data_IF_440352779952
#
_entry.id   IF_440352779952
#
_cell.length_a   1.000
_cell.length_b   1.000
_cell.length_c   1.000
_cell.angle_alpha   90.00
_cell.angle_beta   90.00
_cell.angle_gamma   90.00
#
_symmetry.space_group_name_H-M   'P 1'
#
loop_
_entity.id
_entity.type
_entity.pdbx_description
1 polymer ?
#
# COMPACT_ATOMS: atom_id res chain seq x y z
N UNK A 1 9.14 4.78 -8.22
CA UNK A 1 9.83 5.58 -9.05
C UNK A 1 11.16 5.86 -7.41
N UNK A 2 12.22 6.38 -8.00
CA UNK A 2 13.34 6.81 -7.13
C UNK A 2 12.77 7.03 -5.71
N UNK A 3 13.10 5.83 -4.65
CA UNK A 3 12.33 6.23 -3.29
C UNK A 3 10.80 6.20 -2.70
N UNK A 4 9.65 5.43 -3.58
CA UNK A 4 8.68 4.87 -2.85
C UNK A 4 9.07 3.20 -2.55
N UNK A 5 9.55 2.69 -3.61
CA UNK A 5 9.62 1.34 -3.23
C UNK A 5 10.39 1.12 -1.62
N UNK A 6 11.48 1.88 -1.82
CA UNK A 6 12.55 2.14 -0.65
C UNK A 6 11.84 2.25 0.73
N UNK A 7 11.14 3.51 0.14
CA UNK A 7 9.92 3.73 1.40
C UNK A 7 8.89 2.73 1.92
N UNK A 8 8.51 1.70 0.99
CA UNK A 8 7.68 0.40 1.14
C UNK A 8 8.59 -0.15 1.84
N UNK A 9 9.86 -0.57 1.15
CA UNK A 9 10.44 -1.63 1.98
C UNK A 9 10.83 -1.32 3.30
N UNK A 10 11.55 -0.29 3.55
CA UNK A 10 11.88 0.44 4.52
C UNK A 10 10.80 0.32 6.11
N UNK A 11 9.42 0.79 5.74
CA UNK A 11 8.57 0.75 6.53
C UNK A 11 8.01 -1.11 6.67
N UNK A 12 7.93 -1.76 5.88
CA UNK A 12 7.68 -3.18 5.60
C UNK A 12 8.97 -3.78 7.02
N UNK A 13 10.28 -3.68 6.76
CA UNK A 13 11.02 -3.80 7.49
C UNK A 13 11.25 -3.75 8.90
N UNK A 14 10.44 -2.22 9.27
CA UNK A 14 10.56 -1.88 10.48
C UNK A 14 8.86 -2.42 11.15
N UNK A 15 7.99 -2.46 10.78
CA UNK A 15 7.14 -3.36 10.70
C UNK A 15 7.61 -4.76 11.32
N UNK A 16 8.07 -5.47 10.43
CA UNK A 16 8.50 -7.11 10.60
C UNK A 16 9.32 -7.52 11.63
N UNK A 17 10.77 -6.42 11.73
CA UNK A 17 11.44 -6.50 13.00
C UNK A 17 10.69 -6.45 14.52
N UNK A 18 9.46 -5.47 14.56
CA UNK A 18 8.88 -5.25 15.56
C UNK A 18 7.23 -5.72 16.20
N UNK A 19 6.90 -6.70 15.27
CA UNK A 19 5.54 -6.99 15.28
C UNK A 19 5.54 -8.02 15.97
N UNK A 20 4.81 -8.16 17.15
CA UNK A 20 4.17 -8.87 18.09
C UNK A 20 2.58 -9.80 17.75
N UNK A 21 2.30 -11.08 17.94
CA UNK A 21 1.44 -11.33 18.05
C UNK A 21 0.14 -10.66 18.60
N UNK A 22 -0.86 -10.31 17.89
CA UNK A 22 -1.78 -9.12 18.86
C UNK A 22 -1.86 -8.03 18.38
N UNK A 23 -0.60 -7.36 18.13
CA UNK A 23 -0.58 -5.94 17.38
C UNK A 23 -1.34 -5.38 16.34
N UNK A 24 -1.94 -4.54 16.97
CA UNK A 24 -2.65 -3.54 15.39
C UNK A 24 -2.11 -2.44 15.16
N UNK A 25 -2.14 -2.70 13.41
CA UNK A 25 -1.03 -1.63 12.54
C UNK A 25 -2.31 -0.35 12.49
N UNK A 26 -2.05 0.82 11.90
CA UNK A 26 -2.59 2.05 11.99
C UNK A 26 -1.29 2.70 11.18
N UNK A 27 -2.20 2.87 9.76
CA UNK A 27 -1.05 3.89 8.68
C UNK A 27 -1.71 5.69 8.27
N UNK A 28 -1.16 6.23 8.51
CA UNK A 28 -0.94 7.25 8.23
C UNK A 28 -0.36 8.25 6.54
N UNK A 29 -1.08 8.79 6.14
CA UNK A 29 -0.12 9.53 5.08
C UNK A 29 -0.81 10.18 4.24
N UNK A 30 -0.06 11.39 3.77
CA UNK A 30 -0.86 12.39 3.02
C UNK A 30 -0.14 12.17 1.54
N UNK A 31 -0.67 13.08 0.39
CA UNK A 31 -0.07 12.91 -1.07
C UNK A 31 0.64 11.72 -1.57
N UNK A 32 1.75 11.42 -1.62
CA UNK A 32 2.87 10.47 -2.00
C UNK A 32 2.70 9.62 -0.78
N UNK A 33 2.75 10.10 0.26
CA UNK A 33 2.79 9.20 1.52
C UNK A 33 1.58 8.60 1.75
N UNK A 34 0.10 8.84 1.32
CA UNK A 34 -0.65 8.44 1.08
C UNK A 34 -0.85 6.48 0.46
N UNK A 35 -0.17 6.87 -0.89
CA UNK A 35 0.04 6.46 -1.75
C UNK A 35 0.82 5.19 -0.96
N UNK A 36 2.43 5.32 -0.57
CA UNK A 36 2.82 4.16 -0.17
C UNK A 36 2.14 3.53 1.27
N UNK A 37 1.14 4.15 2.07
CA UNK A 37 0.88 3.60 3.12
C UNK A 37 -0.15 2.65 2.69
N UNK A 38 -1.31 3.28 1.54
CA UNK A 38 -2.18 2.21 1.09
C UNK A 38 -1.56 1.23 0.47
N UNK A 39 -0.12 1.37 -0.51
CA UNK A 39 0.21 0.11 -0.99
C UNK A 39 0.89 -0.78 -0.23
N UNK A 40 1.55 -0.96 0.95
CA UNK A 40 1.88 -1.09 2.33
C UNK A 40 0.88 -1.71 2.99
N UNK A 41 -0.28 -1.40 3.44
CA UNK A 41 -1.65 -2.24 3.48
C UNK A 41 -1.95 -2.82 2.47
N UNK A 42 -2.14 -3.10 1.69
CA UNK A 42 -2.42 -3.85 1.08
C UNK A 42 -1.66 -4.80 0.66
N UNK A 43 -0.06 -4.60 0.48
CA UNK A 43 0.65 -5.78 0.63
C UNK A 43 0.61 -6.51 2.24
N UNK A 44 0.60 -6.40 2.89
CA UNK A 44 0.74 -6.64 4.54
C UNK A 44 -0.81 -7.58 4.29
N UNK A 45 -1.82 -6.82 3.63
CA UNK A 45 -3.11 -7.94 3.75
C UNK A 45 -3.33 -9.34 2.92
N UNK A 46 -2.21 -9.28 1.90
CA UNK A 46 -1.51 -10.53 0.36
C UNK A 46 -1.04 -11.25 0.92
N UNK A 47 0.46 -10.33 1.32
CA UNK A 47 1.60 -11.10 2.20
C UNK A 47 1.73 -11.65 3.62
N UNK A 48 1.35 -10.85 4.47
CA UNK A 48 1.39 -11.09 5.87
C UNK A 48 2.52 -10.50 6.19
N UNK A 49 2.68 -10.77 7.91
CA UNK A 49 3.94 -10.06 7.96
C UNK A 49 5.04 -11.20 8.20
N UNK A 50 6.12 -11.01 7.32
CA UNK A 50 7.37 -11.78 7.70
C UNK A 50 7.90 -11.68 9.25
N UNK A 51 8.56 -13.14 9.77
CA UNK A 51 9.36 -12.83 11.06
C UNK A 51 10.49 -12.31 10.34
N UNK A 52 10.89 -12.26 11.95
CA UNK A 52 12.22 -10.72 11.79
C UNK A 52 13.58 -11.76 11.05
N UNK A 53 13.45 -13.09 11.66
CA UNK A 53 14.35 -14.28 10.54
C UNK A 53 14.36 -14.19 9.38
N UNK A 54 13.19 -13.96 8.95
CA UNK A 54 13.08 -14.28 7.27
C UNK A 54 12.94 -13.07 6.55
N UNK A 55 13.48 -11.66 7.13
CA UNK A 55 13.36 -10.33 6.35
C UNK A 55 14.47 -10.24 5.17
N UNK A 56 15.04 -10.84 5.52
CA UNK A 56 15.97 -10.67 3.96
C UNK A 56 15.43 -11.34 2.82
N UNK A 57 14.18 -11.97 2.58
CA UNK A 57 13.37 -12.70 1.42
C UNK A 57 12.78 -11.57 1.41
N UNK A 58 12.27 -10.14 2.00
CA UNK A 58 11.17 -9.19 1.53
C UNK A 58 11.50 -8.40 0.44
N UNK A 59 12.51 -8.27 -0.25
CA UNK A 59 13.15 -7.40 -1.51
C UNK A 59 12.75 -8.68 -2.26
N UNK A 60 13.13 -9.73 -2.45
CA UNK A 60 12.88 -11.15 -3.14
C UNK A 60 11.06 -10.76 -3.41
N UNK A 61 10.38 -11.44 -2.39
CA UNK A 61 9.11 -11.37 -2.10
C UNK A 61 8.30 -10.08 -2.77
N UNK A 62 8.72 -9.10 -2.57
CA UNK A 62 7.96 -7.24 -3.10
C UNK A 62 8.25 -7.64 -4.54
N UNK A 63 9.53 -7.77 -5.04
CA UNK A 63 9.58 -8.33 -6.72
C UNK A 63 8.28 -9.08 -7.55
N UNK A 64 8.16 -10.49 -6.67
CA UNK A 64 6.93 -10.91 -6.93
C UNK A 64 5.27 -10.42 -7.15
N UNK A 65 5.73 -9.79 -5.95
CA UNK A 65 3.95 -8.55 -5.39
C UNK A 65 3.99 -7.46 -6.82
N UNK A 66 5.34 -7.51 -7.32
CA UNK A 66 5.18 -5.86 -8.47
C UNK A 66 4.91 -7.06 -9.71
N UNK A 67 5.27 -8.12 -10.09
CA UNK A 67 4.73 -8.51 -11.26
C UNK A 67 4.02 -9.22 -11.13
N UNK A 68 2.84 -10.17 -9.99
CA UNK A 68 1.82 -10.58 -10.02
C UNK A 68 1.01 -10.40 -10.91
N UNK A 69 0.16 -11.08 -11.99
CA UNK A 69 -1.11 -10.66 -12.54
C UNK A 69 -1.87 -10.34 -12.21
N UNK A 70 -3.00 -8.83 -12.12
CA UNK A 70 -3.95 -7.94 -11.90
C UNK A 70 -4.73 -9.25 -11.19
N UNK A 71 -5.72 -9.52 -10.20
CA UNK A 71 -6.50 -10.00 -9.52
C UNK A 71 -6.46 -11.54 -9.22
N UNK A 72 -5.27 -11.86 -8.95
CA UNK A 72 -4.29 -12.72 -8.62
C UNK A 72 -3.73 -12.68 -7.33
N UNK A 73 -4.31 -13.18 -6.55
CA UNK A 73 -3.64 -12.98 -4.83
C UNK A 73 -1.95 -13.55 -4.58
N UNK A 74 -1.07 -12.95 -4.01
CA UNK A 74 0.55 -12.91 -4.17
C UNK A 74 0.64 -14.45 -4.16
N UNK A 75 0.41 -14.99 -2.81
CA UNK A 75 0.42 -16.56 -2.71
C UNK A 75 -0.27 -17.72 -3.62
N UNK A 76 -0.65 -17.39 -4.65
CA UNK A 76 -1.82 -17.97 -5.37
C UNK A 76 -0.91 -18.12 -7.21
N UNK A 77 0.05 -16.78 -6.82
CA UNK A 77 1.03 -16.63 -8.27
C UNK A 77 2.14 -17.43 -8.93
N UNK A 78 2.10 -17.71 -9.85
CA UNK A 78 3.12 -18.75 -10.11
C UNK A 78 4.34 -18.46 -9.87
N UNK A 79 4.51 -17.66 -9.80
CA UNK A 79 6.13 -16.85 -9.54
C UNK A 79 6.28 -16.63 -7.93
N UNK A 80 5.56 -16.80 -7.36
CA UNK A 80 5.42 -17.19 -5.93
C UNK A 80 5.58 -18.74 -5.35
N UNK A 81 4.91 -19.53 -5.99
CA UNK A 81 5.57 -21.46 -5.89
C UNK A 81 6.55 -21.24 -6.85
N UNK A 82 7.59 -20.78 -7.52
CA UNK A 82 8.55 -20.67 -8.08
C UNK A 82 9.50 -20.21 -7.26
N UNK A 83 9.45 -18.90 -6.46
CA UNK A 83 10.12 -18.85 -5.70
C UNK A 83 10.01 -19.51 -4.30
N UNK A 84 9.02 -20.27 -3.87
CA UNK A 84 9.40 -21.17 -2.54
C UNK A 84 9.48 -21.95 -3.19
N UNK A 85 9.94 -22.70 -4.02
CA UNK A 85 10.35 -24.00 -4.64
C UNK A 85 12.23 -24.08 -4.22
N UNK A 86 12.53 -22.81 -4.93
CA UNK A 86 13.70 -22.52 -5.25
C UNK A 86 15.07 -22.01 -3.81
N UNK A 87 13.66 -21.46 -3.00
CA UNK A 87 14.71 -21.11 -1.57
C UNK A 87 14.42 -22.31 -0.75
N UNK A 88 13.28 -23.71 -1.03
CA UNK A 88 13.63 -24.56 -0.33
C UNK A 88 14.93 -25.50 -0.89
N UNK A 89 14.80 -25.24 -2.01
CA UNK A 89 15.92 -26.11 -2.56
C UNK A 89 17.58 -25.66 -2.40
N UNK A 90 17.55 -24.34 -2.37
CA UNK A 90 18.76 -23.65 -2.08
C UNK A 90 19.35 -23.56 -0.43
N UNK A 91 18.35 -22.98 0.04
CA UNK A 91 17.89 -22.35 1.74
C UNK A 91 17.72 -23.59 2.69
N UNK A 92 16.55 -24.32 2.12
CA UNK A 92 16.54 -25.84 2.89
C UNK A 92 15.08 -25.42 3.59
N UNK A 93 14.55 -24.50 4.05
CA UNK A 93 13.51 -23.82 4.89
C UNK A 93 12.61 -22.99 4.24
N UNK A 94 11.56 -22.66 3.64
CA UNK A 94 10.76 -21.41 3.68
C UNK A 94 10.12 -20.54 3.82
N UNK A 95 10.18 -19.00 4.05
CA UNK A 95 10.54 -17.81 5.01
C UNK A 95 9.10 -18.26 5.57
N UNK A 96 9.60 -18.16 7.14
CA UNK A 96 8.54 -17.60 7.78
C UNK A 96 7.54 -16.82 7.91
N UNK A 97 6.21 -16.44 8.02
CA UNK A 97 5.92 -16.05 8.29
C UNK A 97 5.06 -15.89 9.82
N UNK A 98 4.29 -14.10 10.44
CA UNK A 98 3.74 -14.92 11.57
C UNK A 98 2.20 -15.27 11.38
N UNK A 99 1.90 -16.39 12.07
CA UNK A 99 0.89 -17.09 11.90
C UNK A 99 -0.54 -16.08 12.35
N UNK A 100 -0.64 -15.67 12.70
CA UNK A 100 -1.58 -14.49 13.18
C UNK A 100 -2.02 -13.21 12.30
N UNK A 101 -3.36 -13.12 11.49
CA UNK A 101 -3.35 -12.28 10.53
C UNK A 101 -3.11 -10.85 11.22
N UNK A 102 -2.94 -10.20 10.22
CA UNK A 102 -2.12 -8.73 11.04
C UNK A 102 -4.03 -7.92 11.21
N UNK A 103 -3.98 -7.41 12.17
CA UNK A 103 -5.01 -6.32 11.97
C UNK A 103 -4.52 -5.09 11.46
N UNK A 104 -5.29 -4.52 10.14
CA UNK A 104 -5.24 -3.06 9.97
C UNK A 104 -6.25 -2.27 10.38
N UNK A 105 -5.84 -1.82 11.86
CA UNK A 105 -7.48 -1.02 12.50
C UNK A 105 -7.47 0.24 12.10
N UNK A 106 -6.78 1.08 11.17
CA UNK A 106 -6.98 2.08 10.73
C UNK A 106 -5.69 2.36 9.20
N UNK A 107 -6.82 2.89 8.25
CA UNK A 107 -5.45 3.70 6.91
C UNK A 107 -6.44 4.92 6.97
N UNK A 108 -5.70 5.89 7.74
CA UNK A 108 -6.12 7.64 7.51
C UNK A 108 -5.06 8.19 6.30
N UNK A 109 -5.44 8.37 5.24
CA UNK A 109 -5.20 8.97 4.00
C UNK A 109 -6.05 10.43 3.91
N UNK A 110 -4.67 11.23 3.44
CA UNK A 110 -5.35 12.84 2.87
C UNK A 110 -4.77 13.08 1.24
N UNK A 111 -5.87 13.28 0.75
CA UNK A 111 -5.34 13.85 -0.92
C UNK A 111 -4.24 12.46 -1.60
N UNK A 112 -4.53 11.47 -1.25
CA UNK A 112 -4.17 10.65 -2.44
C UNK A 112 -3.90 10.59 -3.52
N UNK A 113 -2.65 10.77 -4.50
CA UNK A 113 -2.40 11.51 -5.63
C UNK A 113 -2.17 9.97 -6.34
N UNK A 114 -3.34 9.80 -7.65
CA UNK A 114 -2.92 8.44 -7.99
C UNK A 114 -1.72 8.44 -9.00
N UNK A 115 -0.68 7.68 -9.33
CA UNK A 115 -0.42 7.32 -10.93
C UNK A 115 -1.08 7.90 -12.24
N UNK A 116 -2.12 7.49 -12.39
CA UNK A 116 -3.35 8.02 -13.24
C UNK A 116 -3.78 9.18 -13.29
N UNK A 117 -2.93 10.03 -13.85
CA UNK A 117 -2.83 11.37 -14.45
C UNK A 117 -2.09 12.49 -14.04
N UNK A 118 -0.78 12.01 -13.35
CA UNK A 118 0.55 12.92 -13.54
C UNK A 118 1.16 13.50 -14.54
N UNK A 119 1.16 14.80 -15.40
CA UNK A 119 1.90 14.96 -16.02
C UNK A 119 3.65 15.49 -15.42
N UNK A 120 4.32 14.95 -15.72
CA UNK A 120 5.99 15.13 -15.63
C UNK A 120 5.96 16.67 -14.73
N UNK A 121 5.58 16.21 -13.45
CA UNK A 121 5.96 17.78 -12.91
C UNK A 121 7.34 18.22 -13.01
N UNK A 122 7.74 19.35 -13.56
CA UNK A 122 9.04 20.08 -13.96
C UNK A 122 10.42 19.68 -12.59
N UNK A 123 9.74 18.89 -11.64
CA UNK A 123 10.66 18.92 -10.11
C UNK A 123 10.75 17.60 -10.20
N UNK A 124 10.30 16.41 -10.34
CA UNK A 124 9.95 14.80 -10.41
C UNK A 124 9.40 14.53 -11.55
N UNK A 125 10.45 13.58 -12.10
CA UNK A 125 9.80 12.63 -13.23
C UNK A 125 8.97 11.62 -12.92
N UNK A 126 7.91 11.44 -13.12
CA UNK A 126 7.26 10.40 -12.57
C UNK A 126 6.44 9.72 -13.67
N UNK A 127 7.50 9.27 -14.98
CA UNK A 127 6.98 8.29 -16.01
C UNK A 127 7.12 7.18 -15.76
N UNK A 128 8.39 6.48 -15.63
CA UNK A 128 8.69 5.47 -15.17
C UNK A 128 8.00 4.80 -13.85
N UNK A 129 6.75 5.77 -12.93
CA UNK A 129 6.17 5.48 -11.97
C UNK A 129 4.30 4.78 -12.79
N UNK A 130 4.25 5.37 -13.90
CA UNK A 130 2.56 4.70 -14.54
C UNK A 130 2.85 3.40 -14.83
N UNK A 131 4.04 2.64 -15.72
CA UNK A 131 4.19 1.69 -16.13
C UNK A 131 4.23 0.63 -14.90
N UNK A 132 4.62 0.88 -14.00
CA UNK A 132 5.38 -0.07 -13.03
C UNK A 132 4.35 -0.02 -11.48
N UNK A 133 2.94 0.81 -11.40
CA UNK A 133 2.32 1.04 -10.22
C UNK A 133 0.61 1.48 -11.20
N UNK A 134 0.68 1.10 -12.31
CA UNK A 134 -1.09 0.86 -12.63
C UNK A 134 -1.56 0.33 -10.87
N UNK A 135 -2.25 0.97 -10.33
CA UNK A 135 -2.84 0.59 -8.90
C UNK A 135 -2.82 -1.23 -9.59
N UNK A 136 -2.32 -1.84 -8.52
CA UNK A 136 -2.29 -3.41 -8.48
C UNK A 136 -3.85 -3.97 -7.76
N UNK A 137 -4.39 -2.75 -7.16
CA UNK A 137 -5.93 -2.85 -6.45
C UNK A 137 -6.45 -1.66 -5.55
N UNK A 138 -7.44 -0.82 -6.13
CA UNK A 138 -7.56 0.12 -5.06
C UNK A 138 -8.51 -0.25 -4.52
N UNK A 139 -8.80 -1.07 -4.57
CA UNK A 139 -9.93 -2.55 -3.40
C UNK A 139 -9.69 -1.80 -1.97
N UNK A 140 -11.00 -1.55 -1.23
CA UNK A 140 -10.57 -1.94 -0.04
C UNK A 140 -10.25 -3.80 0.47
N UNK A 141 -9.48 -3.80 1.19
CA UNK A 141 -9.16 -5.48 1.85
C UNK A 141 -9.68 -5.25 2.82
N UNK A 142 -10.48 -6.69 3.37
CA UNK A 142 -11.86 -7.25 4.40
C UNK A 142 -10.66 -6.79 5.62
N UNK A 143 -8.83 -7.02 5.92
CA UNK A 143 -8.28 -6.90 6.99
C UNK A 143 -8.37 -5.06 7.38
N UNK A 144 -8.14 -4.64 6.57
CA UNK A 144 -8.43 -2.97 6.84
C UNK A 144 -9.88 -2.79 7.51
N UNK A 145 -9.70 -2.67 9.14
CA UNK A 145 -11.41 -2.41 9.79
C UNK A 145 -11.89 -0.89 9.26
N UNK A 146 -10.63 0.36 9.64
CA UNK A 146 -11.04 1.69 8.94
C UNK A 146 -10.29 1.94 7.81
N UNK A 147 -11.47 2.76 7.01
CA UNK A 147 -9.66 3.36 6.21
C UNK A 147 -10.81 4.43 6.16
N UNK A 148 -10.13 5.86 6.50
CA UNK A 148 -10.87 7.18 6.16
C UNK A 148 -9.79 8.22 4.98
N UNK A 149 -10.65 8.55 4.22
CA UNK A 149 -9.80 9.70 3.25
C UNK A 149 -10.38 11.04 3.46
N UNK A 150 -9.59 11.96 3.54
CA UNK A 150 -10.10 13.64 2.91
C UNK A 150 -9.78 13.46 1.86
N UNK A 151 -10.42 14.54 0.86
CA UNK A 151 -10.19 14.67 -0.70
C UNK A 151 -10.33 16.46 -0.49
N UNK A 152 -9.15 16.85 -1.63
CA UNK A 152 -9.15 18.08 -1.48
C UNK A 152 -10.45 18.75 -2.55
N UNK A 153 -11.20 19.21 -2.41
CA UNK A 153 -12.31 19.65 -3.36
C UNK A 153 -11.86 20.65 -4.47
N UNK A 154 -11.29 21.53 -4.10
CA UNK A 154 -11.04 23.15 -4.97
C UNK A 154 -9.33 22.58 -5.73
N UNK A 155 -8.76 21.10 -5.59
CA UNK A 155 -7.79 20.63 -6.11
C UNK A 155 -8.27 20.69 -7.87
N UNK A 156 -7.51 21.43 -8.05
CA UNK A 156 -7.59 21.67 -10.06
C UNK A 156 -6.71 21.03 -10.99
N UNK A 157 -5.54 20.93 -10.24
CA UNK A 157 -4.80 20.82 -10.83
C UNK A 157 -4.31 19.31 -11.51
N UNK A 158 -4.56 18.94 -12.37
CA UNK A 158 -4.45 17.34 -13.22
C UNK A 158 -3.61 16.23 -12.62
N UNK A 159 -2.51 16.90 -12.29
CA UNK A 159 -1.23 16.02 -11.52
C UNK A 159 -1.71 15.71 -10.32
N UNK A 160 -2.58 16.32 -9.72
CA UNK A 160 -3.51 16.04 -7.89
C UNK A 160 -4.82 15.21 -7.86
N UNK A 161 -4.83 14.72 -9.13
CA UNK A 161 -6.40 13.82 -9.59
C UNK A 161 -6.40 12.88 -8.14
N UNK A 162 -7.23 12.36 -7.43
CA UNK A 162 -7.34 11.98 -6.17
C UNK A 162 -7.81 10.45 -6.83
N UNK A 163 -7.07 9.28 -6.44
CA UNK A 163 -7.25 7.78 -6.17
C UNK A 163 -8.45 7.67 -4.94
N UNK A 164 -9.75 7.30 -5.63
CA UNK A 164 -10.33 7.00 -4.35
C UNK A 164 -10.06 5.36 -4.27
N UNK A 165 -10.55 5.15 -3.21
CA UNK A 165 -10.92 3.57 -2.71
C UNK A 165 -12.15 3.19 -3.57
N UNK A 166 -12.12 1.98 -4.21
CA UNK A 166 -13.05 1.19 -4.21
C UNK A 166 -13.75 -0.04 -3.31
N UNK A 167 -15.02 -0.08 -3.23
CA UNK A 167 -15.43 -1.32 -2.20
C UNK A 167 -16.07 -2.07 -3.70
N UNK A 168 -15.30 -3.53 -3.44
CA UNK A 168 -15.79 -4.60 -4.26
C UNK A 168 -17.71 -4.56 -4.01
N UNK A 169 -18.17 -5.20 -5.47
CA UNK A 169 -19.51 -4.98 -5.91
C UNK A 169 -20.37 -5.95 -4.88
N UNK A 170 -19.49 -6.71 -4.39
CA UNK A 170 -20.24 -8.42 -3.14
C UNK A 170 -20.23 -7.36 -2.50
N UNK A 171 -21.30 -6.58 -1.79
CA UNK A 171 -21.86 -5.84 -0.68
C UNK A 171 -21.88 -6.53 0.37
N UNK A 172 -22.00 -7.81 0.37
CA UNK A 172 -21.91 -8.36 1.62
C UNK A 172 -21.23 -8.86 2.60
N UNK A 173 -20.09 -8.83 2.60
CA UNK A 173 -19.62 -9.70 3.52
C UNK A 173 -17.88 -8.46 4.23
N UNK A 174 -18.03 -7.22 3.69
CA UNK A 174 -16.93 -6.25 4.09
C UNK A 174 -17.47 -5.51 5.70
N UNK A 175 -16.87 -5.98 6.54
CA UNK A 175 -16.63 -5.48 8.29
C UNK A 175 -16.19 -3.96 8.10
N UNK A 176 -15.33 -3.76 7.35
CA UNK A 176 -14.58 -2.58 7.05
C UNK A 176 -15.74 -1.51 6.77
N UNK A 177 -15.24 -0.28 7.68
CA UNK A 177 -15.32 1.24 7.70
C UNK A 177 -15.06 2.07 6.71
N UNK A 178 -15.68 2.21 5.60
CA UNK A 178 -15.13 2.90 4.76
C UNK A 178 -15.59 4.65 4.46
N UNK A 179 -14.68 5.59 4.48
CA UNK A 179 -15.25 7.29 4.65
C UNK A 179 -14.61 7.99 4.27
N UNK A 180 -14.86 8.41 2.93
CA UNK A 180 -14.55 9.43 1.98
C UNK A 180 -15.19 10.96 2.09
N UNK A 181 -14.84 11.82 2.06
CA UNK A 181 -14.91 13.07 2.39
C UNK A 181 -14.23 14.33 1.96
N UNK A 182 -15.40 14.83 0.65
CA UNK A 182 -14.42 16.26 -0.14
C UNK A 182 -14.36 17.38 1.59
N UNK A 183 -12.97 18.19 1.28
CA UNK A 183 -13.42 19.54 2.27
C UNK A 183 -12.93 20.56 1.19
N UNK A 184 -13.08 21.50 1.48
CA UNK A 184 -13.11 22.67 0.98
C UNK A 184 -11.33 23.18 1.16
N UNK A 185 -10.80 23.32 -0.21
CA UNK A 185 -9.12 23.65 -0.43
C UNK A 185 -8.66 22.89 -1.10
N UNK A 186 -7.48 23.37 -1.37
CA UNK A 186 -6.65 22.72 -2.83
C UNK A 186 -5.52 21.39 -2.06
N UNK A 187 -4.96 20.72 -2.70
CA UNK A 187 -4.25 19.86 -2.29
C UNK A 187 -3.19 20.11 -0.21
N UNK A 188 -2.73 21.01 -0.67
CA UNK A 188 -2.35 21.50 0.88
C UNK A 188 -2.53 21.87 1.56
N UNK A 189 -3.84 22.53 1.55
CA UNK A 189 -4.81 23.18 2.61
C UNK A 189 -5.85 21.68 3.45
N UNK A 190 -6.00 21.00 2.66
CA UNK A 190 -6.47 19.32 3.31
C UNK A 190 -4.97 18.39 4.16
N UNK A 191 -3.83 18.81 3.35
CA UNK A 191 -2.71 18.10 3.77
C UNK A 191 -1.95 18.39 5.20
N UNK A 192 -2.00 19.96 5.25
CA UNK A 192 -1.74 20.64 6.37
C UNK A 192 0.26 21.35 6.12
N UNK A 193 0.38 21.88 4.93
CA UNK A 193 1.82 21.79 4.54
C UNK A 193 1.96 23.78 4.38
N UNK A 194 1.16 24.53 4.37
CA UNK A 194 1.34 26.13 4.68
C UNK A 194 2.18 26.44 6.07
N UNK A 195 3.36 27.24 6.00
CA UNK A 195 4.11 27.19 6.93
C UNK A 195 2.97 28.57 8.14
N UNK A 196 2.27 28.59 8.16
CA UNK A 196 1.53 29.66 8.58
C UNK A 196 0.18 28.93 9.35
N UNK A 197 0.73 28.19 10.20
CA UNK A 197 -0.30 27.50 11.78
C UNK A 197 0.78 28.43 12.78
#
# INVERSE_FOLDING_TARGET
>A
GKGVDEKICAAYKIIACNYSPGDELSFFGFSRGAFIVRSLAGLICELGILESTSIDHFRRIYKIYQKKPAGVALKDSPEWRDYLIMVEEEEGEAPQLHTETPVIRVVGVWDTVGSLGIPNLHWFDFSGFRKKYEFHDTSLHDQIKNAFHALALDETRSAFTPTLWQLPEDQNRHQSSLCQVWFPGAHIDVGGGNSDN
#
